data_IF_891026337450
#
_entry.id   IF_891026337450
#
_cell.length_a   1.000
_cell.length_b   1.000
_cell.length_c   1.000
_cell.angle_alpha   90.00
_cell.angle_beta   90.00
_cell.angle_gamma   90.00
#
_symmetry.space_group_name_H-M   'P 1'
#
loop_
_entity.id
_entity.type
_entity.pdbx_description
1 polymer ?
#
# COMPACT_ATOMS: atom_id res chain seq x y z
N UNK A 1 7.27 -28.19 12.80
CA UNK A 1 6.77 -26.89 12.20
C UNK A 1 5.15 -26.38 12.33
N UNK A 2 5.04 -25.18 12.74
CA UNK A 2 3.32 -24.73 12.88
C UNK A 2 2.55 -24.77 11.12
N UNK A 3 1.67 -25.04 10.91
CA UNK A 3 0.97 -24.72 9.98
C UNK A 3 0.92 -23.34 9.66
N UNK A 4 1.16 -22.22 8.64
CA UNK A 4 0.73 -20.90 8.11
C UNK A 4 -0.92 -20.62 8.54
N UNK A 5 -1.37 -20.79 9.04
CA UNK A 5 -2.65 -20.33 9.61
C UNK A 5 -2.63 -18.40 10.08
N UNK A 6 -3.37 -18.02 9.85
CA UNK A 6 -3.86 -16.68 10.40
C UNK A 6 -3.63 -16.42 11.98
N UNK A 7 -4.03 -17.55 12.74
CA UNK A 7 -3.80 -17.72 13.82
C UNK A 7 -2.39 -18.15 14.24
N UNK A 8 -2.01 -18.72 13.56
CA UNK A 8 -0.40 -18.94 14.11
C UNK A 8 -0.05 -17.75 14.10
N UNK A 9 0.24 -17.35 12.94
CA UNK A 9 1.02 -15.69 12.42
C UNK A 9 0.59 -14.62 13.57
N UNK A 10 -0.44 -14.56 13.76
CA UNK A 10 -0.55 -13.55 14.85
C UNK A 10 -0.47 -13.84 16.44
N UNK A 11 -0.35 -15.27 16.39
CA UNK A 11 0.44 -15.62 17.87
C UNK A 11 1.65 -15.41 17.49
N UNK A 12 2.63 -15.84 16.65
CA UNK A 12 3.97 -15.35 16.66
C UNK A 12 4.35 -13.74 16.22
N UNK A 13 2.99 -13.19 15.83
CA UNK A 13 3.42 -11.63 15.98
C UNK A 13 3.38 -10.83 17.02
N UNK A 14 2.89 -11.26 17.95
CA UNK A 14 2.59 -11.15 19.61
C UNK A 14 3.83 -11.71 20.00
N UNK A 15 4.37 -12.93 20.18
CA UNK A 15 5.33 -13.41 20.77
C UNK A 15 6.50 -12.71 20.31
N UNK A 16 7.24 -12.47 19.12
CA UNK A 16 8.36 -11.93 18.93
C UNK A 16 7.97 -10.34 18.77
N UNK A 17 6.41 -10.08 18.81
CA UNK A 17 6.35 -8.44 19.33
C UNK A 17 7.06 -7.54 17.69
N UNK A 18 6.86 -8.17 16.98
CA UNK A 18 6.89 -7.88 15.47
C UNK A 18 6.10 -6.52 15.09
N UNK A 19 5.28 -6.12 15.39
CA UNK A 19 4.45 -4.66 15.11
C UNK A 19 5.22 -3.44 15.61
N UNK A 20 6.09 -4.10 16.90
CA UNK A 20 6.74 -2.68 17.68
C UNK A 20 8.55 -2.25 16.94
N UNK A 21 8.42 -3.41 15.85
CA UNK A 21 9.82 -3.19 15.23
C UNK A 21 9.82 -1.58 14.06
N UNK A 22 10.53 -0.46 14.99
CA UNK A 22 10.66 0.69 14.21
C UNK A 22 11.55 1.10 13.64
N UNK A 23 12.00 1.06 12.32
CA UNK A 23 13.10 1.66 11.69
C UNK A 23 12.78 3.37 11.03
N UNK A 24 13.76 4.32 11.70
CA UNK A 24 13.61 5.41 10.80
C UNK A 24 11.83 5.73 10.72
N UNK A 25 11.59 5.91 11.88
CA UNK A 25 10.12 6.05 12.31
C UNK A 25 8.62 5.48 11.28
N UNK A 26 9.39 3.98 10.75
CA UNK A 26 8.67 3.56 9.76
C UNK A 26 8.40 2.09 10.83
N UNK A 27 7.10 1.42 11.06
CA UNK A 27 6.87 0.32 11.52
C UNK A 27 7.55 -0.83 10.45
N UNK A 28 8.32 -1.27 10.35
CA UNK A 28 8.67 -1.91 8.62
C UNK A 28 7.89 -3.33 8.68
N UNK A 29 7.70 -3.85 9.90
CA UNK A 29 6.95 -5.46 9.93
C UNK A 29 5.54 -5.03 8.96
N UNK A 30 4.97 -3.92 9.60
CA UNK A 30 3.79 -3.69 9.42
C UNK A 30 3.21 -3.59 7.61
N UNK A 31 4.45 -2.68 7.14
CA UNK A 31 4.55 -2.25 5.79
C UNK A 31 4.78 -3.59 5.18
N UNK A 32 5.50 -4.59 5.43
CA UNK A 32 5.82 -5.82 4.97
C UNK A 32 4.98 -7.39 5.27
N UNK A 33 4.23 -7.33 6.25
CA UNK A 33 3.93 -8.19 7.07
C UNK A 33 2.93 -9.47 6.30
N UNK A 34 1.60 -8.86 5.08
CA UNK A 34 1.33 -9.40 4.25
C UNK A 34 2.14 -10.18 3.17
N UNK A 35 3.06 -9.90 3.08
CA UNK A 35 4.09 -10.55 2.12
C UNK A 35 4.89 -11.70 2.63
N UNK A 36 5.44 -10.81 3.73
CA UNK A 36 5.98 -12.01 4.62
C UNK A 36 4.96 -13.56 4.83
N UNK A 37 3.48 -13.33 5.37
CA UNK A 37 2.73 -14.25 5.27
C UNK A 37 2.57 -14.93 4.28
N UNK A 38 2.24 -14.35 2.80
CA UNK A 38 2.38 -15.29 1.64
C UNK A 38 3.60 -15.97 1.38
N UNK A 39 4.57 -15.29 1.51
CA UNK A 39 5.93 -16.22 1.50
C UNK A 39 6.05 -17.41 1.93
N UNK A 40 5.39 -17.47 3.38
CA UNK A 40 5.59 -18.61 4.12
C UNK A 40 4.64 -19.27 3.68
N UNK A 41 3.27 -19.10 3.29
CA UNK A 41 2.26 -19.90 2.56
C UNK A 41 3.01 -20.28 1.32
N UNK A 42 3.70 -19.74 0.57
CA UNK A 42 3.85 -20.27 -0.88
C UNK A 42 4.79 -21.41 -0.72
N UNK A 43 6.01 -21.03 -0.19
CA UNK A 43 6.86 -21.72 0.16
C UNK A 43 6.61 -23.30 1.20
N UNK A 44 5.50 -23.32 1.79
CA UNK A 44 4.84 -24.12 2.67
C UNK A 44 3.86 -24.96 1.77
N UNK A 45 2.68 -24.31 0.96
CA UNK A 45 1.76 -24.99 0.50
C UNK A 45 2.18 -25.13 -1.24
N UNK A 46 3.02 -24.27 -1.37
CA UNK A 46 3.55 -24.45 -3.52
C UNK A 46 2.62 -23.88 -4.07
N UNK A 47 1.83 -22.52 -3.64
CA UNK A 47 1.52 -21.62 -4.42
C UNK A 47 2.37 -20.99 -5.00
N UNK A 48 2.34 -20.52 -6.37
CA UNK A 48 2.43 -19.82 -7.47
C UNK A 48 2.06 -18.98 -7.65
N UNK A 49 2.83 -17.63 -7.21
CA UNK A 49 2.05 -16.55 -7.72
C UNK A 49 1.48 -16.37 -8.77
N UNK A 50 0.14 -15.83 -9.12
CA UNK A 50 -0.09 -15.89 -10.92
C UNK A 50 0.76 -14.55 -11.66
N UNK A 51 1.52 -15.10 -13.04
CA UNK A 51 2.04 -14.00 -13.24
C UNK A 51 1.82 -12.72 -13.48
N UNK A 52 2.11 -11.67 -13.29
CA UNK A 52 1.96 -10.48 -13.32
C UNK A 52 1.86 -9.65 -14.84
N UNK A 53 0.42 -9.54 -15.11
CA UNK A 53 0.70 -9.51 -16.32
C UNK A 53 1.14 -7.91 -16.62
N UNK A 54 2.13 -7.90 -17.59
CA UNK A 54 2.91 -6.07 -17.87
C UNK A 54 2.09 -5.82 -18.69
N UNK A 55 2.11 -3.85 -18.26
CA UNK A 55 0.66 -3.31 -18.91
C UNK A 55 1.57 -3.50 -20.94
N UNK A 56 0.42 -3.29 -21.15
CA UNK A 56 0.73 -2.84 -22.94
C UNK A 56 1.13 -1.60 -23.28
N UNK A 57 1.93 -1.15 -24.77
CA UNK A 57 2.19 -0.07 -25.33
C UNK A 57 1.31 0.68 -24.90
N UNK A 58 -0.07 0.63 -25.79
CA UNK A 58 -1.30 1.79 -25.08
C UNK A 58 -1.40 2.24 -24.36
N UNK A 59 -1.22 1.32 -22.94
CA UNK A 59 -1.35 1.29 -21.59
C UNK A 59 0.07 2.57 -20.98
N UNK A 60 0.50 1.98 -21.45
CA UNK A 60 1.94 2.82 -21.25
C UNK A 60 2.22 4.03 -21.33
N UNK A 61 1.75 4.68 -22.88
CA UNK A 61 1.77 5.80 -23.43
C UNK A 61 0.30 6.48 -22.93
N UNK A 62 -0.91 5.99 -21.98
CA UNK A 62 -1.96 6.68 -21.98
C UNK A 62 -1.18 7.22 -20.39
N UNK A 63 -0.63 6.40 -19.63
CA UNK A 63 -0.06 6.71 -17.97
C UNK A 63 0.89 7.64 -18.13
N UNK A 64 1.94 7.48 -19.32
CA UNK A 64 2.78 8.67 -19.81
C UNK A 64 1.80 10.25 -20.13
N UNK A 65 0.84 10.20 -20.67
CA UNK A 65 -0.15 11.20 -20.92
C UNK A 65 -0.62 11.88 -19.10
N UNK A 66 -1.35 10.86 -18.43
CA UNK A 66 -1.39 11.21 -17.17
C UNK A 66 -0.76 11.77 -16.10
N UNK A 67 0.29 11.17 -16.53
CA UNK A 67 1.70 11.71 -15.56
C UNK A 67 2.21 13.13 -16.27
N UNK A 68 1.72 13.79 -17.05
CA UNK A 68 1.92 15.35 -17.80
C UNK A 68 0.69 15.88 -16.60
N UNK A 69 0.00 15.37 -16.28
CA UNK A 69 -1.34 16.09 -16.20
C UNK A 69 -0.93 16.45 -14.11
N UNK A 70 -1.38 17.79 -14.38
CA UNK A 70 -0.74 18.42 -13.08
C UNK A 70 -1.96 18.37 -11.78
N UNK A 71 -1.92 18.16 -10.75
CA UNK A 71 -2.89 17.79 -9.41
C UNK A 71 -3.60 19.47 -9.68
N UNK A 72 -4.93 19.52 -9.75
CA UNK A 72 -5.22 20.77 -9.76
C UNK A 72 -6.47 20.86 -8.48
N UNK A 73 -7.01 20.09 -7.75
CA UNK A 73 -7.85 19.96 -6.77
C UNK A 73 -7.27 20.81 -5.60
N UNK A 74 -7.74 21.22 -4.48
CA UNK A 74 -8.32 22.44 -3.82
C UNK A 74 -8.91 22.45 -2.80
N UNK A 75 -8.48 22.41 -1.24
CA UNK A 75 -9.42 22.33 -0.36
C UNK A 75 -10.77 21.18 -0.32
N UNK A 76 -10.50 20.07 -0.74
CA UNK A 76 -11.35 19.19 -0.82
C UNK A 76 -12.04 18.82 0.97
N UNK A 77 -12.81 18.51 0.84
CA UNK A 77 -13.86 18.31 1.94
C UNK A 77 -13.08 15.99 2.17
N UNK A 78 -13.32 15.83 1.35
CA UNK A 78 -12.94 13.95 1.19
C UNK A 78 -11.73 13.96 0.07
N UNK A 79 -10.62 12.79 0.53
CA UNK A 79 -9.78 11.78 -0.15
C UNK A 79 -9.87 11.00 -0.38
N UNK A 80 -10.73 10.18 -1.84
CA UNK A 80 -10.29 8.89 -1.57
C UNK A 80 -9.01 8.16 -2.46
N UNK A 81 -8.60 7.26 -1.80
CA UNK A 81 -7.67 6.52 -2.64
C UNK A 81 -8.28 5.06 -3.24
N UNK A 82 -8.59 5.33 -4.15
CA UNK A 82 -9.12 4.23 -4.76
C UNK A 82 -8.19 3.13 -6.01
N UNK A 83 -8.89 1.67 -5.58
CA UNK A 83 -7.86 0.78 -5.83
C UNK A 83 -8.00 0.68 -7.55
N UNK A 84 -8.71 1.70 -8.57
CA UNK A 84 -8.40 0.79 -10.06
C UNK A 84 -9.19 0.03 -10.60
N UNK A 85 -10.21 -0.83 -9.86
CA UNK A 85 -10.95 -1.71 -9.97
C UNK A 85 -12.22 -1.66 -10.40
N UNK A 86 -12.09 -0.51 -11.33
CA UNK A 86 -13.42 0.22 -11.95
C UNK A 86 -14.33 -1.17 -12.69
N UNK A 87 -15.59 -1.68 -12.25
CA UNK A 87 -16.22 -2.57 -12.82
C UNK A 87 -17.39 -2.15 -14.60
N UNK A 88 -17.38 -2.62 -15.42
CA UNK A 88 -17.84 -1.73 -16.11
C UNK A 88 -19.73 -2.41 -16.21
N UNK A 89 -20.46 -1.26 -15.85
CA UNK A 89 -21.89 -1.38 -15.85
C UNK A 89 -21.97 -1.82 -17.46
N UNK A 90 -23.26 -3.41 -16.80
CA UNK A 90 -23.60 -3.81 -18.37
C UNK A 90 -24.60 -3.44 -19.18
N UNK A 91 -25.26 -2.39 -18.32
CA UNK A 91 -26.36 -1.66 -19.12
C UNK A 91 -25.96 -0.12 -19.74
N UNK A 92 -25.18 0.75 -19.17
CA UNK A 92 -24.87 1.58 -19.31
C UNK A 92 -23.07 2.00 -20.36
N UNK A 93 -22.82 0.83 -20.49
CA UNK A 93 -21.71 0.61 -20.90
C UNK A 93 -20.35 1.41 -19.81
N UNK A 94 -20.45 2.05 -18.98
CA UNK A 94 -19.53 2.83 -17.82
C UNK A 94 -18.83 2.01 -17.13
N UNK A 95 -17.46 2.32 -17.15
CA UNK A 95 -16.62 1.91 -15.81
C UNK A 95 -16.82 2.99 -14.60
N UNK A 96 -17.48 2.25 -13.15
CA UNK A 96 -17.83 2.44 -12.13
C UNK A 96 -17.27 1.80 -11.11
N UNK A 97 -16.72 3.10 -9.87
CA UNK A 97 -15.80 2.29 -8.82
C UNK A 97 -17.41 2.43 -7.94
N UNK A 98 -17.26 1.15 -7.66
CA UNK A 98 -19.17 0.79 -6.54
C UNK A 98 -18.53 1.16 -4.87
N UNK A 99 -17.43 1.39 -4.75
CA UNK A 99 -17.05 1.97 -3.54
C UNK A 99 -16.89 3.44 -3.05
N UNK A 100 -16.15 4.27 -4.33
CA UNK A 100 -16.20 5.55 -4.35
C UNK A 100 -17.12 6.47 -5.26
N UNK A 101 -17.40 5.92 -6.31
CA UNK A 101 -18.10 7.09 -7.51
C UNK A 101 -19.57 8.04 -6.43
N UNK A 102 -20.47 6.94 -5.91
CA UNK A 102 -21.61 7.26 -5.61
C UNK A 102 -21.79 8.43 -3.66
N UNK A 103 -19.99 8.04 -2.99
CA UNK A 103 -20.26 8.69 -2.58
C UNK A 103 -19.22 9.99 -2.91
N UNK A 104 -18.41 9.78 -3.83
CA UNK A 104 -17.71 11.07 -4.09
C UNK A 104 -18.35 12.12 -5.26
N UNK A 105 -19.66 11.52 -5.24
CA UNK A 105 -20.72 12.40 -5.93
C UNK A 105 -21.10 13.39 -5.08
N UNK A 106 -21.07 13.27 -3.92
CA UNK A 106 -21.88 14.10 -2.58
C UNK A 106 -21.62 14.84 -1.87
N UNK A 107 -19.90 14.30 -2.33
CA UNK A 107 -19.27 15.67 -1.40
C UNK A 107 -18.35 16.92 -2.16
N UNK A 108 -17.74 17.49 -1.62
CA UNK A 108 -16.72 17.88 -2.51
C UNK A 108 -15.38 17.05 -2.83
N UNK A 109 -15.40 16.29 -3.12
CA UNK A 109 -13.64 15.08 -2.85
C UNK A 109 -13.16 15.41 -4.06
N UNK A 110 -11.64 14.16 -3.83
CA UNK A 110 -10.93 13.73 -5.45
C UNK A 110 -10.68 12.39 -4.61
N UNK A 111 -10.92 11.27 -6.20
CA UNK A 111 -10.52 10.18 -6.25
C UNK A 111 -9.03 10.07 -6.72
N UNK A 112 -7.94 9.52 -5.80
CA UNK A 112 -6.78 9.32 -6.37
C UNK A 112 -7.34 7.76 -6.67
N UNK A 113 -6.66 7.64 -8.20
CA UNK A 113 -6.83 5.80 -8.55
C UNK A 113 -5.72 5.92 -9.02
N UNK A 114 -4.76 4.67 -8.67
CA UNK A 114 -3.53 4.13 -8.94
C UNK A 114 -3.88 3.33 -10.51
N UNK A 115 -2.71 3.24 -10.97
CA UNK A 115 -2.89 1.95 -12.28
C UNK A 115 -3.05 1.02 -11.61
N UNK A 116 -4.03 0.21 -11.86
CA UNK A 116 -3.19 -1.19 -11.73
C UNK A 116 -3.12 -1.93 -12.85
N UNK A 117 -3.10 -3.34 -12.94
CA UNK A 117 -2.46 -4.43 -13.93
C UNK A 117 -2.78 -4.21 -15.41
N UNK A 118 -4.26 -3.19 -16.02
CA UNK A 118 -4.60 -3.05 -17.10
C UNK A 118 -4.67 -1.63 -17.11
N UNK A 119 -4.23 -1.24 -16.81
CA UNK A 119 -4.10 0.38 -16.64
C UNK A 119 -5.05 1.26 -16.11
N UNK A 120 -5.84 2.24 -16.41
CA UNK A 120 -7.00 2.86 -16.07
C UNK A 120 -8.04 2.80 -16.89
N UNK A 121 -9.44 2.22 -15.92
CA UNK A 121 -10.67 2.45 -17.22
C UNK A 121 -10.77 3.92 -16.89
N UNK A 122 -11.42 4.22 -18.25
CA UNK A 122 -12.21 5.53 -18.05
C UNK A 122 -13.06 5.64 -17.34
N UNK A 123 -13.32 6.47 -15.88
CA UNK A 123 -14.59 6.77 -15.50
C UNK A 123 -15.55 8.15 -16.77
N UNK A 124 -16.83 7.70 -16.54
CA UNK A 124 -17.61 8.27 -17.46
C UNK A 124 -18.35 9.02 -16.60
N UNK A 125 -18.70 10.58 -16.81
CA UNK A 125 -19.24 11.52 -16.28
C UNK A 125 -18.46 12.12 -15.01
N UNK A 126 -17.37 11.85 -14.33
CA UNK A 126 -16.84 12.15 -13.29
C UNK A 126 -15.77 13.20 -13.57
N UNK A 127 -15.59 14.34 -13.43
CA UNK A 127 -14.31 15.24 -13.10
C UNK A 127 -13.35 15.24 -11.99
N UNK A 128 -13.60 14.70 -10.97
CA UNK A 128 -13.17 14.85 -9.30
C UNK A 128 -12.09 13.03 -9.37
N UNK A 129 -11.55 12.69 -10.74
CA UNK A 129 -10.90 11.66 -10.71
C UNK A 129 -9.57 11.97 -10.86
N UNK A 130 -8.12 11.73 -10.31
CA UNK A 130 -6.93 12.20 -10.78
C UNK A 130 -5.99 10.54 -10.41
N UNK A 131 -5.69 10.66 -12.01
CA UNK A 131 -4.50 9.04 -11.85
C UNK A 131 -3.41 9.32 -11.45
N UNK A 132 -2.54 8.75 -9.89
CA UNK A 132 -1.49 8.74 -9.77
C UNK A 132 -0.69 8.58 -10.45
N UNK A 133 -0.65 7.98 -12.02
CA UNK A 133 0.77 7.85 -13.01
C UNK A 133 2.13 8.41 -12.60
N UNK A 134 1.99 10.04 -12.28
CA UNK A 134 2.76 11.06 -11.60
C UNK A 134 3.41 9.96 -10.42
N UNK A 135 3.14 10.06 -10.24
CA UNK A 135 3.81 9.70 -7.92
C UNK A 135 4.01 8.57 -8.95
N UNK A 136 3.31 7.62 -9.57
CA UNK A 136 3.94 6.37 -9.49
C UNK A 136 5.23 5.97 -10.19
N UNK A 137 5.74 7.06 -11.31
CA UNK A 137 6.73 7.37 -12.24
C UNK A 137 7.66 8.07 -11.66
N UNK A 138 7.57 9.39 -10.66
CA UNK A 138 8.66 9.63 -9.87
C UNK A 138 9.17 8.85 -8.86
N UNK A 139 8.36 8.14 -8.45
CA UNK A 139 8.53 7.09 -6.95
C UNK A 139 9.36 6.07 -7.39
N UNK A 140 8.73 5.38 -8.95
CA UNK A 140 9.83 4.34 -9.43
C UNK A 140 11.21 4.87 -10.20
N UNK A 141 11.15 5.78 -10.90
CA UNK A 141 12.51 6.73 -11.25
C UNK A 141 13.24 6.74 -9.93
N UNK A 142 12.74 7.52 -8.83
CA UNK A 142 13.67 8.39 -7.81
C UNK A 142 14.12 7.03 -6.69
N UNK A 143 13.47 5.88 -7.02
CA UNK A 143 13.42 4.24 -6.27
C UNK A 143 15.16 4.10 -7.24
N UNK A 144 14.98 3.66 -8.28
CA UNK A 144 15.76 3.01 -9.09
C UNK A 144 17.29 3.84 -9.44
N UNK A 145 17.34 5.51 -8.86
CA UNK A 145 18.31 6.36 -8.34
C UNK A 145 19.10 6.02 -7.33
N UNK A 146 18.03 6.24 -6.52
CA UNK A 146 18.46 6.16 -4.79
C UNK A 146 19.36 4.87 -4.90
N UNK A 147 19.05 3.42 -5.06
CA UNK A 147 19.21 2.41 -5.30
C UNK A 147 20.88 2.48 -5.67
N UNK A 148 20.78 3.01 -6.98
CA UNK A 148 21.86 3.15 -7.50
C UNK A 148 23.27 4.09 -6.92
N UNK A 149 22.72 5.32 -6.21
CA UNK A 149 23.82 6.42 -5.88
C UNK A 149 24.17 6.26 -4.64
N UNK A 150 22.90 6.09 -3.42
CA UNK A 150 22.91 6.22 -2.45
C UNK A 150 23.53 4.94 -1.17
N UNK A 151 24.65 4.25 -1.78
CA UNK A 151 24.86 3.14 -1.10
C UNK A 151 25.17 3.34 0.26
N UNK A 152 25.84 4.23 0.55
CA UNK A 152 26.06 4.50 2.12
C UNK A 152 24.62 4.13 3.13
N UNK A 153 23.58 5.11 2.23
CA UNK A 153 22.46 4.96 3.33
C UNK A 153 21.41 3.46 3.00
N UNK A 154 21.56 3.33 1.90
CA UNK A 154 21.26 1.60 1.36
C UNK A 154 21.95 0.57 2.70
N UNK A 155 23.13 0.92 2.67
CA UNK A 155 23.88 -0.39 3.99
C UNK A 155 23.83 0.01 5.08
N UNK A 156 23.46 1.32 5.52
CA UNK A 156 22.65 1.59 6.86
C UNK A 156 21.40 0.90 7.57
N UNK A 157 20.52 1.15 6.33
CA UNK A 157 19.23 0.64 5.88
C UNK A 157 19.41 -1.13 6.33
N UNK A 158 20.28 -1.17 5.66
CA UNK A 158 20.26 -2.81 5.13
C UNK A 158 20.94 -3.60 6.81
N UNK A 159 21.97 -3.19 7.33
CA UNK A 159 22.24 -2.99 8.42
C UNK A 159 21.32 -2.77 9.65
N UNK A 160 20.39 -2.12 9.42
CA UNK A 160 19.49 -2.13 10.66
C UNK A 160 18.25 -2.86 10.36
N UNK A 161 18.10 -3.44 8.97
CA UNK A 161 16.83 -3.87 8.67
C UNK A 161 17.27 -5.67 9.25
N UNK A 162 18.61 -6.14 9.11
CA UNK A 162 19.18 -7.04 9.31
C UNK A 162 19.51 -7.34 10.88
N UNK A 163 19.57 -6.30 11.66
CA UNK A 163 19.65 -6.45 12.97
C UNK A 163 17.76 -6.63 13.84
N UNK A 164 17.33 -5.75 13.06
CA UNK A 164 15.74 -6.01 13.53
C UNK A 164 15.34 -7.17 13.61
N UNK A 165 15.13 -7.16 12.00
CA UNK A 165 14.12 -8.30 11.45
C UNK A 165 15.02 -9.12 11.68
N UNK A 166 16.34 -9.51 11.36
CA UNK A 166 17.05 -10.76 10.61
C UNK A 166 16.47 -11.82 11.90
N UNK A 167 16.71 -11.36 13.29
CA UNK A 167 16.32 -12.25 14.43
C UNK A 167 14.72 -13.09 14.30
N UNK A 168 13.63 -12.16 13.56
CA UNK A 168 12.48 -12.60 13.41
C UNK A 168 12.54 -13.23 12.64
N UNK A 169 12.94 -13.25 11.46
CA UNK A 169 13.28 -14.43 10.12
C UNK A 169 13.51 -15.99 10.28
N UNK A 170 14.80 -15.56 11.29
CA UNK A 170 15.37 -16.58 11.92
C UNK A 170 14.36 -17.51 13.07
N UNK A 171 13.63 -17.31 13.69
CA UNK A 171 12.28 -17.53 14.16
C UNK A 171 11.25 -18.04 13.24
N UNK A 172 11.05 -17.63 12.06
CA UNK A 172 10.17 -17.69 11.04
C UNK A 172 10.54 -19.33 10.42
N UNK A 173 12.15 -19.45 10.14
CA UNK A 173 12.82 -20.99 9.65
C UNK A 173 12.41 -21.44 10.70
N UNK A 174 12.44 -21.21 11.96
CA UNK A 174 12.22 -22.23 13.40
C UNK A 174 10.93 -22.58 13.14
N UNK A 175 10.12 -21.96 13.00
CA UNK A 175 8.58 -22.43 13.51
C UNK A 175 7.46 -22.69 12.38
N UNK A 176 8.06 -22.29 11.40
CA UNK A 176 7.18 -22.37 9.80
C UNK A 176 7.90 -22.73 8.96
N UNK A 177 9.48 -22.93 8.82
CA UNK A 177 10.46 -23.92 7.98
C UNK A 177 11.03 -22.84 7.12
N UNK A 178 10.23 -21.64 6.30
CA UNK A 178 10.83 -21.40 5.29
C UNK A 178 12.25 -20.10 5.84
N UNK A 179 13.77 -20.74 4.81
CA UNK A 179 14.69 -19.83 5.15
C UNK A 179 14.30 -18.19 4.38
N UNK A 180 13.61 -17.06 4.42
CA UNK A 180 13.41 -15.61 3.98
C UNK A 180 14.14 -14.87 3.86
N UNK A 181 15.75 -14.70 4.77
CA UNK A 181 16.14 -13.76 4.82
C UNK A 181 16.83 -13.33 4.03
N UNK A 182 17.48 -14.12 3.15
CA UNK A 182 18.56 -13.75 1.95
C UNK A 182 17.65 -12.83 0.90
N UNK A 183 16.29 -12.95 0.57
CA UNK A 183 14.89 -12.57 -0.04
C UNK A 183 14.48 -11.44 0.54
N UNK A 184 13.96 -11.55 1.78
CA UNK A 184 12.94 -10.42 2.27
C UNK A 184 14.08 -9.07 3.34
N UNK A 185 14.33 -9.23 3.47
CA UNK A 185 15.85 -8.17 3.68
C UNK A 185 16.08 -6.95 2.85
N UNK A 186 16.63 -7.48 1.69
CA UNK A 186 16.62 -6.53 0.39
C UNK A 186 15.17 -5.88 0.08
N UNK A 187 14.29 -6.52 0.76
CA UNK A 187 13.30 -6.11 -0.58
C UNK A 187 12.19 -4.97 0.70
N UNK A 188 12.61 -5.51 1.99
CA UNK A 188 11.75 -4.19 2.66
C UNK A 188 12.81 -3.22 2.90
N UNK A 189 14.11 -2.90 2.81
CA UNK A 189 14.57 -1.95 2.27
C UNK A 189 14.15 -1.83 1.53
N UNK A 190 14.17 -1.95 -0.05
CA UNK A 190 13.60 -1.28 -1.16
C UNK A 190 12.15 -0.61 -0.91
N UNK A 191 11.38 -1.19 -0.33
CA UNK A 191 9.89 -0.92 0.43
C UNK A 191 10.23 0.46 1.04
N UNK A 192 11.16 0.64 2.07
CA UNK A 192 11.13 1.44 2.98
C UNK A 192 11.75 2.91 2.11
N UNK A 193 12.16 2.35 1.06
CA UNK A 193 12.65 3.69 0.06
C UNK A 193 11.45 4.25 -0.76
N UNK A 194 10.60 3.38 -1.23
CA UNK A 194 9.49 3.26 -1.91
C UNK A 194 8.42 4.46 -1.01
N UNK A 195 8.32 3.79 0.22
CA UNK A 195 7.21 4.65 0.99
C UNK A 195 7.88 6.13 1.23
N UNK A 196 9.02 6.27 1.96
CA UNK A 196 10.14 7.82 1.84
C UNK A 196 9.23 8.68 0.43
N UNK A 197 10.12 7.78 -0.89
CA UNK A 197 9.57 8.84 -1.88
C UNK A 197 8.00 8.93 -2.39
N UNK A 198 6.91 7.84 -1.90
CA UNK A 198 5.78 8.08 -1.39
C UNK A 198 5.22 9.16 -1.00
N UNK A 199 5.71 9.12 0.21
CA UNK A 199 5.34 10.06 1.39
C UNK A 199 5.53 11.82 0.86
N UNK A 200 6.72 11.93 0.06
CA UNK A 200 7.20 12.70 -0.37
C UNK A 200 6.13 13.58 -1.26
N UNK A 201 5.53 12.98 -2.74
CA UNK A 201 5.02 13.06 -3.89
C UNK A 201 3.22 13.23 -3.52
N UNK A 202 3.25 12.20 -2.47
CA UNK A 202 1.62 12.10 -1.59
C UNK A 202 1.22 13.35 -0.79
N UNK A 203 2.61 13.63 0.12
CA UNK A 203 2.58 15.33 0.84
C UNK A 203 2.09 16.37 0.18
N UNK A 204 2.90 16.64 -1.33
CA UNK A 204 2.78 17.33 -2.44
C UNK A 204 0.69 17.50 -2.44
N UNK A 205 0.38 16.45 -2.59
CA UNK A 205 -1.28 16.07 -2.85
C UNK A 205 -2.18 16.72 -1.76
N UNK A 206 -1.85 16.37 -0.60
CA UNK A 206 -2.32 16.50 0.78
C UNK A 206 -2.12 18.45 1.27
N UNK A 207 -0.62 18.54 0.63
CA UNK A 207 -0.79 20.10 0.80
C UNK A 207 -1.69 21.41 -0.56
N UNK A 208 -2.14 20.68 -1.24
CA UNK A 208 -2.82 21.13 -2.32
C UNK A 208 -4.33 20.58 -1.86
N UNK A 209 -4.61 19.62 -1.85
CA UNK A 209 -5.72 18.87 -1.54
C UNK A 209 -6.69 19.42 -0.20
N UNK A 210 -5.52 19.83 0.71
CA UNK A 210 -6.06 19.36 2.21
C UNK A 210 -7.26 19.12 2.45
N UNK A 211 -7.27 17.63 2.36
CA UNK A 211 -8.68 16.94 3.06
C UNK A 211 -9.20 17.17 4.31
N UNK A 212 -10.82 17.15 4.91
CA UNK A 212 -10.91 16.80 6.04
C UNK A 212 -10.64 15.38 6.37
N UNK A 213 -10.64 14.79 5.80
CA UNK A 213 -10.95 13.05 5.50
C UNK A 213 -10.25 12.30 4.72
N UNK A 214 -9.59 11.38 4.74
CA UNK A 214 -8.68 10.07 3.61
C UNK A 214 -9.31 9.18 4.25
N UNK A 215 -10.45 8.65 2.78
CA UNK A 215 -10.93 7.16 2.96
C UNK A 215 -10.02 6.66 1.51
N UNK A 216 -9.79 5.21 2.65
CA UNK A 216 -8.71 4.17 1.59
C UNK A 216 -9.76 2.69 1.31
N UNK A 217 -9.83 2.34 -0.17
CA UNK A 217 -10.54 1.48 -0.43
C UNK A 217 -9.21 0.17 -0.04
N UNK A 218 -8.22 -0.03 -0.23
CA UNK A 218 -7.36 -0.99 0.31
C UNK A 218 -6.01 -0.23 1.01
N UNK A 219 -6.06 -0.45 1.98
CA UNK A 219 -4.72 0.46 3.06
C UNK A 219 -3.57 -0.30 2.74
N UNK A 220 -3.20 -1.59 2.45
CA UNK A 220 -2.52 -2.13 2.41
C UNK A 220 -1.52 -2.00 0.84
N UNK A 221 -2.17 -0.56 0.23
CA UNK A 221 -0.77 -0.36 -1.07
C UNK A 221 -0.30 0.45 -0.73
N UNK A 222 0.39 0.80 -1.70
CA UNK A 222 2.11 1.76 -1.08
C UNK A 222 1.83 2.96 -0.94
N UNK A 223 0.81 3.67 -1.19
CA UNK A 223 0.08 5.36 -1.64
C UNK A 223 -0.81 5.11 -0.12
N UNK A 224 -1.30 3.89 0.07
CA UNK A 224 -2.42 4.13 1.27
C UNK A 224 -1.89 3.88 2.32
N UNK A 225 -0.62 3.69 2.23
CA UNK A 225 0.51 3.32 3.66
C UNK A 225 0.89 5.02 3.87
N UNK A 226 1.27 5.65 3.15
CA UNK A 226 1.98 6.81 3.04
C UNK A 226 1.32 7.94 3.03
N UNK A 227 -0.07 7.62 2.52
CA UNK A 227 -1.86 8.90 3.22
C UNK A 227 -1.83 8.56 4.58
N UNK A 228 -2.02 7.11 5.33
CA UNK A 228 -2.17 7.13 6.47
C UNK A 228 -1.33 7.47 7.06
N UNK A 229 -0.15 7.28 7.50
CA UNK A 229 1.27 8.14 7.89
C UNK A 229 1.19 9.97 7.61
N UNK A 230 0.29 9.98 6.58
CA UNK A 230 0.82 11.72 6.40
C UNK A 230 -0.75 12.35 7.08
N UNK A 231 -1.46 11.14 7.38
CA UNK A 231 -3.11 11.78 7.84
C UNK A 231 -2.73 11.68 9.38
N UNK A 232 -1.71 10.65 10.09
CA UNK A 232 -1.32 11.18 11.53
C UNK A 232 -0.63 12.39 11.21
N UNK A 233 0.66 12.42 10.53
CA UNK A 233 1.49 13.22 11.04
C UNK A 233 1.03 14.81 10.95
N UNK A 234 -0.45 14.97 10.08
CA UNK A 234 -0.99 15.73 9.98
C UNK A 234 -2.27 16.42 10.80
N UNK A 235 -2.81 15.08 11.52
CA UNK A 235 -4.25 14.98 11.94
C UNK A 235 -5.23 15.28 11.64
N UNK A 236 -5.35 15.14 10.04
CA UNK A 236 -6.30 14.33 9.37
C UNK A 236 -7.01 12.74 9.17
N UNK A 237 -7.78 12.73 9.85
CA UNK A 237 -8.52 11.64 10.49
C UNK A 237 -8.49 10.51 8.94
N UNK A 238 -8.39 9.52 9.03
CA UNK A 238 -7.94 8.56 8.33
C UNK A 238 -8.94 6.91 8.31
N UNK A 239 -9.46 6.67 7.49
CA UNK A 239 -10.84 5.52 7.29
C UNK A 239 -10.46 4.80 6.12
N UNK A 240 -10.64 3.46 6.36
CA UNK A 240 -10.71 2.59 5.20
C UNK A 240 -11.90 2.22 5.16
N UNK A 241 -12.68 2.32 3.87
CA UNK A 241 -13.98 1.31 3.38
C UNK A 241 -13.61 0.11 2.87
N UNK A 242 -14.08 -0.79 3.60
CA UNK A 242 -14.19 -2.07 3.68
C UNK A 242 -14.77 -2.33 2.19
N UNK A 243 -13.88 -3.14 1.13
CA UNK A 243 -13.29 -3.71 -0.41
C UNK A 243 -13.95 -4.80 -0.85
N UNK A 244 -14.84 -6.13 0.57
CA UNK A 244 -15.01 -7.45 0.60
C UNK A 244 -15.32 -7.56 2.21
N UNK A 245 -15.68 -8.96 2.06
CA UNK A 245 -15.67 -9.67 3.14
C UNK A 245 -14.04 -9.67 3.83
N UNK A 246 -14.28 -9.33 5.09
CA UNK A 246 -13.00 -10.04 5.95
C UNK A 246 -13.01 -10.69 6.34
N UNK A 247 -12.71 -12.10 5.44
CA UNK A 247 -12.76 -13.37 6.38
C UNK A 247 -11.63 -13.33 7.05
N UNK A 248 -11.77 -14.15 8.08
CA UNK A 248 -10.74 -14.09 9.04
C UNK A 248 -9.20 -15.03 8.39
N UNK A 249 -8.75 -15.41 7.15
CA UNK A 249 -8.05 -15.94 6.84
C UNK A 249 -7.34 -14.86 5.72
N UNK A 250 -7.95 -13.52 5.83
CA UNK A 250 -7.18 -12.56 5.18
C UNK A 250 -6.13 -11.74 6.02
N UNK A 251 -5.10 -11.52 5.66
CA UNK A 251 -3.65 -11.20 6.69
C UNK A 251 -3.86 -9.96 6.90
N UNK A 252 -4.02 -8.56 5.50
CA UNK A 252 -4.44 -7.50 6.01
C UNK A 252 -5.63 -6.85 6.61
N UNK A 253 -6.34 -7.61 6.76
CA UNK A 253 -7.43 -7.57 7.84
C UNK A 253 -7.69 -7.82 9.51
N UNK A 254 -6.03 -8.69 9.56
CA UNK A 254 -6.07 -8.75 10.81
C UNK A 254 -5.07 -8.34 11.54
N UNK A 255 -5.07 -7.53 12.86
CA UNK A 255 -4.13 -7.18 13.59
C UNK A 255 -4.05 -7.45 15.24
N UNK A 256 -3.35 -7.53 15.23
CA UNK A 256 -3.61 -8.02 17.24
C UNK A 256 -4.23 -6.34 17.64
N UNK A 257 -5.30 -6.07 18.58
CA UNK A 257 -5.90 -5.26 19.21
C UNK A 257 -4.88 -4.36 19.72
N UNK A 258 -4.05 -4.48 20.36
CA UNK A 258 -3.34 -4.37 21.23
C UNK A 258 -2.20 -3.01 19.80
N UNK A 259 -1.85 -2.91 18.95
CA UNK A 259 -1.33 -2.93 17.96
C UNK A 259 -1.78 -1.18 17.52
N UNK A 260 -0.68 -0.22 17.81
CA UNK A 260 -1.08 1.02 17.35
C UNK A 260 0.06 1.33 16.36
N UNK A 261 -0.82 1.37 15.01
CA UNK A 261 0.70 1.33 13.65
C UNK A 261 0.15 2.85 13.41
N UNK A 262 0.81 3.51 12.82
CA UNK A 262 0.30 4.88 12.08
C UNK A 262 0.47 4.53 10.33
N UNK A 263 0.83 3.61 10.20
CA UNK A 263 0.77 3.07 8.70
C UNK A 263 -0.73 2.17 8.60
N UNK A 264 -1.64 2.29 9.42
CA UNK A 264 -2.99 1.77 8.99
C UNK A 264 -3.91 3.46 9.53
N UNK A 265 -4.96 3.21 8.53
CA UNK A 265 -6.21 4.08 8.49
C UNK A 265 -6.51 3.82 10.32
N UNK A 266 -7.07 5.20 10.74
CA UNK A 266 -7.99 5.47 12.53
C UNK A 266 -9.26 4.42 12.57
N UNK A 267 -9.55 4.52 11.63
CA UNK A 267 -11.12 3.76 11.43
C UNK A 267 -11.36 2.60 9.72
N UNK A 268 -12.00 1.65 10.25
CA UNK A 268 -12.98 0.26 9.32
C UNK A 268 -14.51 1.04 9.36
N UNK A 269 -14.31 1.36 7.53
CA UNK A 269 -15.57 1.59 7.62
C UNK A 269 -16.68 0.40 6.63
N UNK A 270 -17.52 0.14 7.13
CA UNK A 270 -18.03 -1.32 7.18
C UNK A 270 -19.26 -0.85 6.23
#
# INVERSE_FOLDING_TARGET
>A
MKEPTIENFLAFEREHKCNQIEIEGMHVWALYRYEIHNAIKAETVGRTEGDAQGFTKSELIRMAINALKPFTYKNVDVLFIGNGRRTKNADTGIYEDIYCDEIAKKYNSVILEHPENHGHCTPNGMDNVYFTDRVAFQTNLAVKLLKKFNTKKRQQRTAAVTEKIGPILDAIKTEFGPDLREKLIPDIVDRMYYIDITKKYCGKILDKANPKLIIEICYYAMESYAMSMLGHERGIHTAEYSHGFAFPTHTPMQYNPEDHLTELPDDELI
#
